data_IF_375204222374
#
_entry.id   IF_375204222374
#
_cell.length_a   1.000
_cell.length_b   1.000
_cell.length_c   1.000
_cell.angle_alpha   90.00
_cell.angle_beta   90.00
_cell.angle_gamma   90.00
#
_symmetry.space_group_name_H-M   'P 1'
#
loop_
_entity.id
_entity.type
_entity.pdbx_description
1 polymer ?
#
# COMPACT_ATOMS: atom_id res chain seq x y z
N UNK A 1 -8.94 -18.83 2.10
CA UNK A 1 -9.17 -19.63 3.32
C UNK A 1 -9.52 -18.35 3.88
N UNK A 2 -10.34 -19.08 5.10
CA UNK A 2 -10.80 -18.11 5.69
C UNK A 2 -9.09 -17.55 7.10
N UNK A 3 -9.27 -16.40 7.34
CA UNK A 3 -9.07 -15.52 8.42
C UNK A 3 -8.77 -16.45 9.34
N UNK A 4 -8.17 -16.05 10.40
CA UNK A 4 -7.95 -16.82 12.03
C UNK A 4 -9.44 -16.13 12.29
N UNK A 5 -10.41 -16.65 12.75
CA UNK A 5 -11.44 -15.95 14.03
C UNK A 5 -10.81 -16.35 15.56
N UNK A 6 -11.71 -14.57 16.19
CA UNK A 6 -11.31 -15.32 17.35
C UNK A 6 -12.87 -16.33 18.05
N UNK A 7 -11.75 -17.05 19.02
CA UNK A 7 -12.58 -17.83 19.39
C UNK A 7 -12.02 -17.82 21.32
N UNK A 8 -13.28 -18.34 22.06
CA UNK A 8 -13.37 -18.31 23.10
C UNK A 8 -14.89 -19.01 23.52
N UNK A 9 -14.68 -19.87 24.52
CA UNK A 9 -15.88 -20.43 25.64
C UNK A 9 -15.95 -20.58 26.79
N UNK A 10 -16.68 -21.20 27.98
CA UNK A 10 -16.57 -21.09 29.15
C UNK A 10 -15.13 -21.94 29.75
N UNK A 11 -14.53 -23.00 28.50
CA UNK A 11 -13.40 -23.20 29.23
C UNK A 11 -11.86 -22.28 28.82
N UNK A 12 -12.35 -22.13 28.35
CA UNK A 12 -10.89 -20.85 27.48
C UNK A 12 -11.29 -19.66 27.32
N UNK A 13 -11.41 -18.56 27.79
CA UNK A 13 -10.77 -17.29 26.79
C UNK A 13 -9.54 -16.18 27.07
N UNK A 14 -9.13 -15.70 26.14
CA UNK A 14 -7.77 -14.75 25.95
C UNK A 14 -8.17 -13.63 25.55
N UNK A 15 -7.73 -12.24 26.59
CA UNK A 15 -8.43 -11.45 25.71
C UNK A 15 -6.75 -10.48 26.14
N UNK A 16 -6.75 -9.59 24.77
CA UNK A 16 -5.66 -8.88 24.89
C UNK A 16 -6.20 -6.80 25.45
N UNK A 17 -4.97 -6.54 25.58
CA UNK A 17 -5.36 -4.91 25.64
C UNK A 17 -5.67 -4.03 24.74
N UNK A 18 -4.52 -4.47 23.69
CA UNK A 18 -5.77 -3.35 22.28
C UNK A 18 -5.12 -4.46 21.20
N UNK A 19 -5.65 -4.70 20.19
CA UNK A 19 -6.05 -4.83 18.81
C UNK A 19 -4.88 -4.52 17.53
N UNK A 20 -4.05 -3.77 17.74
CA UNK A 20 -3.31 -3.16 16.97
C UNK A 20 -1.71 -3.37 17.54
N UNK A 21 -0.42 -3.58 17.11
CA UNK A 21 0.52 -3.78 17.41
C UNK A 21 1.54 -3.26 15.90
N UNK A 22 2.98 -2.84 16.42
CA UNK A 22 4.10 -3.27 15.82
C UNK A 22 5.10 -3.97 16.54
N UNK A 23 6.09 -4.77 15.41
CA UNK A 23 6.83 -5.50 15.71
C UNK A 23 8.21 -5.10 16.67
N UNK A 24 8.03 -5.79 17.59
CA UNK A 24 8.96 -5.30 18.75
C UNK A 24 8.67 -5.23 20.12
N UNK A 25 7.19 -4.45 19.56
CA UNK A 25 6.02 -3.98 20.86
C UNK A 25 5.77 -5.85 21.96
N UNK A 26 5.08 -5.47 22.89
CA UNK A 26 4.67 -7.01 23.62
C UNK A 26 3.15 -6.50 23.93
N UNK A 27 2.91 -7.56 23.40
CA UNK A 27 1.13 -7.87 23.83
C UNK A 27 0.81 -8.40 25.12
N UNK A 28 0.31 -7.43 25.66
CA UNK A 28 -0.36 -8.20 27.18
C UNK A 28 -1.82 -8.22 27.06
N UNK A 29 -2.20 -9.19 28.17
CA UNK A 29 -3.53 -9.65 28.21
C UNK A 29 -3.73 -10.70 29.30
N UNK A 30 -4.90 -11.13 29.36
CA UNK A 30 -5.16 -11.83 30.11
C UNK A 30 -6.24 -13.61 29.39
N UNK A 31 -5.46 -14.19 29.99
CA UNK A 31 -6.69 -15.53 29.94
C UNK A 31 -7.08 -16.19 31.19
N UNK A 32 -8.99 -16.51 30.73
CA UNK A 32 -9.51 -16.71 31.66
C UNK A 32 -10.16 -18.28 31.58
N UNK A 33 -10.46 -18.82 32.65
CA UNK A 33 -11.04 -20.03 32.72
C UNK A 33 -12.29 -19.69 33.23
N UNK A 34 -14.02 -20.39 33.24
CA UNK A 34 -14.74 -20.64 34.49
C UNK A 34 -14.89 -22.04 34.94
N UNK A 35 -14.71 -22.69 33.55
CA UNK A 35 -14.97 -24.35 33.76
C UNK A 35 -14.19 -25.09 35.19
N UNK A 36 -15.35 -25.46 36.45
CA UNK A 36 -14.54 -26.03 37.22
C UNK A 36 -13.52 -27.05 37.23
N UNK A 37 -12.14 -27.30 37.76
CA UNK A 37 -11.25 -28.03 37.44
C UNK A 37 -10.55 -28.74 38.90
N UNK A 38 -10.75 -29.65 38.79
CA UNK A 38 -9.03 -30.05 39.93
C UNK A 38 -8.33 -31.42 38.83
N UNK A 39 -7.20 -30.78 39.16
CA UNK A 39 -5.84 -31.49 38.55
C UNK A 39 -4.13 -31.41 39.17
N UNK A 40 -3.81 -32.08 39.07
CA UNK A 40 -2.44 -32.40 39.83
C UNK A 40 -1.08 -31.72 39.05
N UNK A 41 -1.54 -31.98 37.89
CA UNK A 41 -0.56 -31.12 36.52
C UNK A 41 -1.34 -30.49 35.18
N UNK A 42 -1.61 -29.40 35.49
CA UNK A 42 -1.70 -28.08 34.45
C UNK A 42 -0.73 -27.54 33.80
N UNK A 43 -0.70 -27.53 32.32
CA UNK A 43 -0.07 -26.05 31.68
C UNK A 43 -0.99 -25.20 31.05
N UNK A 44 -0.72 -24.41 31.18
CA UNK A 44 -1.34 -23.16 30.69
C UNK A 44 -0.10 -22.02 29.93
N UNK A 45 -0.40 -22.00 28.37
CA UNK A 45 0.48 -21.20 27.52
C UNK A 45 0.31 -20.49 26.32
N UNK A 46 0.89 -19.64 25.97
CA UNK A 46 0.07 -18.50 24.83
C UNK A 46 1.29 -18.87 24.30
N UNK A 47 0.77 -18.73 22.64
CA UNK A 47 1.12 -19.13 21.36
C UNK A 47 1.03 -17.79 20.26
N UNK A 48 1.86 -16.84 20.29
CA UNK A 48 1.35 -15.87 19.28
C UNK A 48 2.27 -16.72 17.79
N UNK A 49 1.10 -16.83 16.92
CA UNK A 49 1.33 -17.11 15.61
C UNK A 49 1.66 -15.75 14.75
N UNK A 50 2.68 -16.00 13.35
CA UNK A 50 2.07 -15.04 12.61
C UNK A 50 2.44 -16.06 11.15
N UNK A 51 1.42 -15.59 10.14
CA UNK A 51 1.50 -16.50 8.83
C UNK A 51 1.39 -15.84 7.74
N UNK A 52 2.13 -16.41 6.20
CA UNK A 52 1.54 -15.81 5.17
C UNK A 52 1.04 -16.85 4.12
N UNK A 53 -0.34 -16.47 3.53
CA UNK A 53 -1.01 -17.24 3.07
C UNK A 53 -1.69 -16.65 1.45
N UNK A 54 -1.32 -17.90 0.49
CA UNK A 54 -1.90 -17.40 -0.56
C UNK A 54 -2.96 -18.11 -1.03
N UNK A 55 -4.22 -18.25 -1.75
CA UNK A 55 -5.17 -19.03 -2.52
C UNK A 55 -5.30 -18.52 -4.21
N UNK A 56 -5.49 -19.26 -4.87
CA UNK A 56 -5.75 -19.09 -6.27
C UNK A 56 -6.94 -20.35 -6.45
N UNK A 57 -8.04 -19.72 -7.28
CA UNK A 57 -9.23 -20.94 -7.38
C UNK A 57 -8.86 -20.63 -9.01
N UNK A 58 -8.99 -21.64 -9.96
CA UNK A 58 -9.20 -21.64 -11.30
C UNK A 58 -10.61 -22.48 -12.00
N UNK A 59 -11.44 -21.81 -12.15
CA UNK A 59 -12.66 -22.92 -12.28
C UNK A 59 -12.64 -22.88 -13.87
N UNK A 60 -12.39 -24.35 -14.00
CA UNK A 60 -13.06 -24.53 -15.71
C UNK A 60 -14.16 -25.91 -15.84
N UNK A 61 -14.80 -25.96 -17.09
CA UNK A 61 -15.56 -27.03 -16.95
C UNK A 61 -15.95 -28.30 -16.24
N UNK A 62 -14.78 -28.75 -16.14
CA UNK A 62 -14.31 -29.62 -15.07
C UNK A 62 -14.22 -29.52 -13.52
N UNK A 63 -14.77 -27.95 -12.91
CA UNK A 63 -14.78 -28.09 -11.55
C UNK A 63 -13.50 -26.83 -11.33
N UNK A 64 -13.23 -26.49 -9.75
CA UNK A 64 -12.89 -25.81 -9.55
C UNK A 64 -11.43 -26.38 -8.96
N UNK A 65 -10.37 -26.06 -8.73
CA UNK A 65 -9.49 -26.97 -7.98
C UNK A 65 -8.47 -25.56 -7.46
N UNK A 66 -8.73 -25.11 -5.67
CA UNK A 66 -8.12 -24.56 -5.20
C UNK A 66 -6.68 -24.88 -4.87
N UNK A 67 -5.51 -23.73 -5.74
CA UNK A 67 -4.05 -24.02 -5.12
C UNK A 67 -3.79 -22.96 -4.05
N UNK A 68 -2.89 -23.22 -3.36
CA UNK A 68 -2.43 -22.78 -2.00
C UNK A 68 -1.09 -22.66 -1.58
N UNK A 69 -0.73 -21.77 -1.28
CA UNK A 69 0.75 -21.03 -0.24
C UNK A 69 0.50 -20.81 1.02
N UNK A 70 1.02 -21.59 1.47
CA UNK A 70 1.11 -21.41 3.64
C UNK A 70 3.04 -21.09 4.07
N UNK A 71 3.00 -20.28 4.85
CA UNK A 71 4.58 -20.07 5.48
C UNK A 71 4.55 -19.22 6.51
N UNK A 72 5.01 -19.90 7.72
CA UNK A 72 4.88 -19.54 8.85
C UNK A 72 5.81 -18.46 8.86
N UNK A 73 5.84 -17.39 9.32
CA UNK A 73 6.57 -15.81 9.61
C UNK A 73 7.65 -16.06 11.27
N UNK A 74 5.97 -16.68 12.26
CA UNK A 74 6.73 -16.86 13.41
C UNK A 74 5.87 -17.71 14.23
N UNK A 75 6.35 -18.53 15.08
CA UNK A 75 5.89 -19.02 16.41
C UNK A 75 6.63 -19.10 17.99
N UNK A 76 5.79 -18.00 18.83
CA UNK A 76 6.35 -17.78 19.59
C UNK A 76 5.09 -18.31 21.20
N UNK A 77 6.05 -19.44 22.01
CA UNK A 77 5.53 -19.93 23.11
C UNK A 77 5.83 -19.15 23.98
N UNK A 78 4.70 -18.62 25.00
CA UNK A 78 5.19 -18.29 26.28
C UNK A 78 4.41 -19.28 27.36
N UNK A 79 5.03 -19.77 28.31
CA UNK A 79 4.30 -20.58 29.48
C UNK A 79 3.97 -19.53 30.70
N UNK A 80 2.62 -20.02 30.83
CA UNK A 80 1.97 -18.62 31.73
C UNK A 80 1.90 -19.38 32.90
N UNK A 81 1.91 -20.66 33.17
CA UNK A 81 1.29 -21.19 33.87
C UNK A 81 1.97 -22.82 34.15
N UNK A 82 2.33 -23.36 35.01
CA UNK A 82 2.85 -25.38 35.15
C UNK A 82 2.59 -25.52 36.69
N UNK A 83 1.16 -26.39 36.71
CA UNK A 83 1.31 -26.74 38.17
C UNK A 83 0.20 -27.44 38.50
N UNK A 84 -0.10 -27.98 39.64
CA UNK A 84 -1.65 -28.05 39.92
C UNK A 84 -2.62 -26.99 40.34
N UNK A 85 -3.59 -27.45 39.99
CA UNK A 85 -4.78 -26.12 39.75
C UNK A 85 -5.99 -26.56 40.66
N UNK A 86 -6.92 -25.90 41.07
CA UNK A 86 -7.85 -26.18 41.33
C UNK A 86 -9.00 -24.75 41.41
N UNK A 87 -10.09 -25.23 40.82
CA UNK A 87 -10.91 -24.01 40.48
C UNK A 87 -12.31 -24.49 40.12
N UNK A 88 -12.73 -24.00 41.07
CA UNK A 88 -13.96 -24.58 42.25
C UNK A 88 -15.22 -23.51 40.49
N UNK A 89 -16.18 -24.37 40.76
CA UNK A 89 -17.39 -24.46 39.99
C UNK A 89 -18.22 -23.34 40.33
N UNK A 90 -19.08 -22.54 39.75
CA UNK A 90 -19.97 -21.49 39.92
C UNK A 90 -19.36 -19.98 40.21
N UNK A 91 -18.09 -19.99 40.76
CA UNK A 91 -17.06 -19.09 41.15
C UNK A 91 -16.66 -17.82 40.15
N UNK A 92 -15.86 -16.77 41.26
CA UNK A 92 -15.24 -15.89 40.07
C UNK A 92 -14.30 -16.67 38.81
N UNK A 93 -14.41 -15.80 37.68
CA UNK A 93 -13.36 -16.55 36.87
C UNK A 93 -11.80 -16.32 37.43
N UNK A 94 -11.12 -17.99 37.08
CA UNK A 94 -9.52 -18.14 37.08
C UNK A 94 -8.66 -17.24 36.25
N UNK A 95 -8.32 -16.30 36.73
CA UNK A 95 -7.33 -15.08 35.45
C UNK A 95 -6.24 -15.35 35.65
N UNK A 96 -5.28 -15.58 34.16
CA UNK A 96 -3.68 -15.24 34.66
C UNK A 96 -3.47 -14.12 33.30
N UNK A 97 -2.34 -13.16 33.56
CA UNK A 97 -1.69 -12.32 32.65
C UNK A 97 -0.57 -13.09 32.09
N UNK A 98 -0.62 -12.62 30.51
CA UNK A 98 0.45 -12.86 29.97
C UNK A 98 1.14 -11.56 29.08
N UNK A 99 2.20 -11.91 29.06
CA UNK A 99 2.98 -10.87 28.62
C UNK A 99 3.95 -11.12 26.48
N UNK A 100 3.51 -11.23 25.90
CA UNK A 100 4.15 -11.80 24.94
C UNK A 100 4.93 -10.90 24.06
N UNK A 101 6.55 -10.55 23.41
CA UNK A 101 7.30 -10.00 22.93
C UNK A 101 7.08 -10.41 21.51
N UNK A 102 6.56 -9.50 20.62
CA UNK A 102 6.13 -9.35 19.20
C UNK A 102 8.00 -9.72 18.49
N UNK A 103 8.50 -10.47 17.71
CA UNK A 103 9.63 -10.32 17.04
C UNK A 103 9.59 -9.13 16.37
N UNK A 104 10.95 -8.58 15.65
CA UNK A 104 11.07 -8.03 14.87
C UNK A 104 11.49 -8.24 13.22
N UNK A 105 11.84 -9.90 13.41
CA UNK A 105 12.21 -10.45 12.14
C UNK A 105 11.34 -11.66 12.23
N UNK A 106 11.39 -12.36 10.90
CA UNK A 106 10.94 -13.50 11.10
C UNK A 106 11.70 -14.54 11.52
N UNK A 107 11.05 -15.71 11.84
CA UNK A 107 11.50 -17.23 12.53
C UNK A 107 12.19 -17.67 11.38
N UNK A 108 13.50 -17.68 11.30
CA UNK A 108 14.36 -18.45 9.96
C UNK A 108 14.28 -20.27 10.55
N UNK A 109 14.20 -20.28 11.73
CA UNK A 109 14.01 -21.85 12.06
C UNK A 109 12.59 -22.47 12.09
N UNK A 110 11.87 -21.96 11.23
CA UNK A 110 11.03 -22.92 10.40
C UNK A 110 11.57 -23.18 9.69
N UNK A 111 12.61 -22.80 8.85
CA UNK A 111 13.29 -23.15 7.85
C UNK A 111 14.58 -23.73 7.37
N UNK A 112 14.65 -24.51 8.49
CA UNK A 112 16.32 -25.49 8.24
C UNK A 112 17.21 -25.71 6.83
N UNK A 113 16.43 -25.61 5.72
CA UNK A 113 17.29 -26.12 4.34
C UNK A 113 17.30 -24.87 3.48
N UNK A 114 17.93 -24.90 3.00
CA UNK A 114 18.07 -24.21 1.69
C UNK A 114 17.68 -24.35 0.30
N UNK A 115 16.36 -24.07 0.56
CA UNK A 115 15.58 -23.65 -1.04
C UNK A 115 15.67 -22.63 -1.60
N UNK A 116 16.43 -22.76 -2.87
CA UNK A 116 16.55 -22.00 -3.98
C UNK A 116 15.48 -21.09 -4.75
N UNK A 117 14.87 -20.38 -5.16
CA UNK A 117 13.60 -19.85 -5.13
C UNK A 117 12.78 -20.20 -6.25
N UNK A 118 12.51 -21.55 -6.29
CA UNK A 118 11.71 -22.41 -7.26
C UNK A 118 10.17 -22.22 -6.63
N UNK A 119 9.91 -22.35 -5.80
CA UNK A 119 8.87 -22.64 -4.54
C UNK A 119 8.60 -21.14 -3.96
N UNK A 120 9.40 -20.20 -3.90
CA UNK A 120 9.20 -19.08 -3.07
C UNK A 120 9.70 -17.75 -4.07
N UNK A 121 9.04 -16.63 -3.67
CA UNK A 121 9.32 -15.45 -4.22
C UNK A 121 10.77 -14.98 -3.81
N UNK A 122 11.62 -15.56 -2.71
CA UNK A 122 12.99 -14.93 -1.90
C UNK A 122 13.49 -16.73 -1.78
N UNK A 123 14.52 -16.70 -1.83
CA UNK A 123 15.51 -17.52 -1.34
C UNK A 123 15.33 -18.01 -0.12
N UNK A 124 15.08 -19.18 0.31
CA UNK A 124 14.79 -19.65 1.78
C UNK A 124 16.06 -20.42 2.18
N UNK A 125 16.85 -19.49 2.42
CA UNK A 125 17.86 -20.01 3.64
C UNK A 125 17.96 -19.24 4.73
N UNK A 126 18.82 -19.62 5.96
CA UNK A 126 18.51 -18.44 7.01
C UNK A 126 19.51 -17.39 6.81
N UNK A 127 20.08 -16.61 6.73
CA UNK A 127 21.12 -15.64 6.17
C UNK A 127 19.78 -14.70 5.56
N UNK A 128 19.07 -15.05 4.68
CA UNK A 128 18.04 -14.34 3.84
C UNK A 128 16.53 -14.31 4.55
N UNK A 129 16.34 -15.37 5.47
CA UNK A 129 15.16 -15.41 6.17
C UNK A 129 15.19 -14.29 7.39
N UNK A 130 16.44 -14.73 7.90
CA UNK A 130 16.33 -13.81 9.42
C UNK A 130 16.71 -12.28 9.21
N UNK A 131 16.98 -11.77 8.19
CA UNK A 131 17.10 -10.25 7.73
C UNK A 131 15.90 -9.65 7.36
N UNK A 132 14.76 -10.36 7.30
CA UNK A 132 13.12 -10.76 6.72
C UNK A 132 12.71 -9.33 7.80
N UNK A 133 12.28 -8.68 8.00
CA UNK A 133 11.06 -7.68 8.79
C UNK A 133 10.11 -8.47 8.82
N UNK A 134 9.25 -8.60 9.90
CA UNK A 134 7.97 -9.09 9.96
C UNK A 134 7.29 -8.32 9.27
N UNK A 135 6.10 -8.36 8.30
CA UNK A 135 5.19 -8.07 7.56
C UNK A 135 4.64 -7.14 8.26
N UNK A 136 3.35 -6.13 8.18
CA UNK A 136 2.02 -5.61 8.52
C UNK A 136 0.99 -6.69 8.30
N UNK A 137 0.01 -6.64 8.73
CA UNK A 137 -0.78 -7.75 8.68
C UNK A 137 -1.83 -7.24 7.28
N UNK A 138 -1.85 -7.99 6.39
CA UNK A 138 -2.35 -7.76 5.19
C UNK A 138 -3.39 -8.12 4.83
N UNK A 139 -4.57 -7.91 4.10
CA UNK A 139 -5.45 -8.78 3.39
C UNK A 139 -5.45 -7.75 1.92
N UNK A 140 -5.96 -8.74 0.98
CA UNK A 140 -6.36 -8.57 -0.42
C UNK A 140 -7.12 -9.85 -1.00
N UNK A 141 -8.03 -9.50 -1.84
CA UNK A 141 -8.52 -10.47 -2.51
C UNK A 141 -9.68 -10.35 -4.02
N UNK A 142 -9.49 -10.95 -5.02
CA UNK A 142 -10.13 -10.54 -5.92
C UNK A 142 -11.49 -11.53 -6.23
N UNK A 143 -12.42 -11.53 -6.92
CA UNK A 143 -13.24 -12.21 -6.93
C UNK A 143 -13.52 -12.33 -8.95
N UNK A 144 -13.10 -12.77 -9.35
CA UNK A 144 -14.09 -13.03 -10.62
C UNK A 144 -14.61 -14.00 -10.72
N UNK A 145 -16.04 -14.04 -12.18
CA UNK A 145 -16.81 -15.06 -11.98
C UNK A 145 -15.95 -16.45 -12.24
N UNK A 146 -14.51 -16.68 -12.80
CA UNK A 146 -13.74 -17.50 -13.08
C UNK A 146 -13.19 -17.64 -12.27
N UNK A 147 -12.86 -17.25 -11.70
CA UNK A 147 -11.10 -17.08 -10.69
C UNK A 147 -11.31 -16.27 -9.33
N UNK A 148 -10.64 -17.13 -8.02
CA UNK A 148 -10.53 -16.26 -6.73
C UNK A 148 -8.98 -15.85 -6.86
N UNK A 149 -8.46 -15.11 -6.39
CA UNK A 149 -7.34 -14.90 -5.91
C UNK A 149 -7.11 -14.01 -4.28
N UNK A 150 -6.78 -14.54 -3.48
CA UNK A 150 -6.50 -14.14 -2.01
C UNK A 150 -4.89 -14.30 -1.82
N UNK A 151 -4.89 -12.83 -0.97
CA UNK A 151 -3.34 -13.23 -0.31
C UNK A 151 -3.58 -12.37 1.01
N UNK A 152 -3.10 -12.98 2.69
CA UNK A 152 -3.34 -12.41 3.35
C UNK A 152 -1.75 -13.03 4.28
N UNK A 153 -1.12 -11.84 5.16
CA UNK A 153 -1.03 -12.16 6.81
C UNK A 153 -1.37 -12.04 7.70
N UNK A 154 -1.42 -13.06 8.22
CA UNK A 154 -1.92 -12.93 9.30
C UNK A 154 -1.11 -13.01 10.63
N UNK A 155 -1.60 -12.61 11.98
CA UNK A 155 -1.14 -12.68 13.50
C UNK A 155 -2.16 -13.07 14.64
N UNK A 156 -1.80 -14.15 15.09
CA UNK A 156 -2.92 -14.02 16.73
C UNK A 156 -2.26 -15.12 17.27
N UNK A 157 -2.82 -14.81 18.62
CA UNK A 157 -2.46 -15.51 19.65
C UNK A 157 -3.63 -17.15 20.13
N UNK A 158 -2.97 -17.79 20.32
CA UNK A 158 -3.37 -18.94 21.38
C UNK A 158 -3.32 -19.33 22.21
N UNK A 159 -4.24 -18.86 22.71
CA UNK A 159 -4.32 -19.68 24.72
C UNK A 159 -4.46 -21.00 24.49
N UNK A 160 -3.68 -22.15 24.71
CA UNK A 160 -3.49 -23.55 25.17
C UNK A 160 -3.79 -23.90 26.42
N UNK A 161 -4.65 -24.73 26.97
CA UNK A 161 -4.85 -25.32 28.47
C UNK A 161 -4.79 -26.72 28.14
N UNK A 162 -3.49 -27.31 28.73
CA UNK A 162 -3.80 -28.92 28.86
C UNK A 162 -3.48 -29.32 30.05
N UNK A 163 -4.75 -30.15 29.83
CA UNK A 163 -4.65 -30.71 31.86
C UNK A 163 -5.29 -32.54 31.72
N UNK A 164 -5.10 -32.86 32.39
CA UNK A 164 -5.71 -34.68 31.95
C UNK A 164 -7.49 -34.74 32.77
N UNK A 165 -7.86 -35.40 32.32
CA UNK A 165 -9.32 -36.10 32.50
C UNK A 165 -9.18 -37.32 32.93
N UNK A 166 -9.82 -38.28 33.76
CA UNK A 166 -9.67 -39.25 33.93
C UNK A 166 -8.63 -40.17 33.38
N UNK A 167 -7.58 -39.59 33.18
CA UNK A 167 -6.33 -40.67 32.46
C UNK A 167 -5.81 -40.19 31.08
N UNK A 168 -7.09 -39.16 30.36
CA UNK A 168 -6.59 -38.98 29.14
C UNK A 168 -6.49 -37.42 29.33
N UNK A 169 -5.12 -36.97 28.20
CA UNK A 169 -5.11 -35.64 27.38
C UNK A 169 -6.36 -34.89 27.17
N UNK A 170 -6.54 -33.65 28.28
CA UNK A 170 -7.28 -33.04 27.72
C UNK A 170 -6.62 -31.73 27.32
N UNK A 171 -7.38 -30.77 25.81
CA UNK A 171 -6.81 -29.50 25.90
C UNK A 171 -8.15 -28.91 24.90
N UNK A 172 -7.79 -27.40 25.93
CA UNK A 172 -8.89 -26.13 25.28
C UNK A 172 -7.72 -25.28 25.15
N UNK A 173 -8.90 -25.03 24.25
CA UNK A 173 -7.79 -23.30 23.43
C UNK A 173 -9.20 -22.20 22.86
N UNK A 174 -8.23 -20.91 23.25
CA UNK A 174 -8.83 -19.84 22.51
C UNK A 174 -7.71 -19.08 21.74
N UNK A 175 -9.00 -18.00 21.11
CA UNK A 175 -7.96 -17.42 20.08
C UNK A 175 -8.20 -16.28 19.86
N UNK A 176 -7.23 -15.33 19.89
CA UNK A 176 -7.73 -13.51 19.62
C UNK A 176 -6.79 -13.27 18.47
N UNK A 177 -7.42 -12.62 17.16
CA UNK A 177 -7.25 -12.30 16.00
C UNK A 177 -6.05 -10.84 16.95
N UNK A 178 -4.96 -10.57 16.25
CA UNK A 178 -4.46 -9.13 16.60
C UNK A 178 -3.75 -8.54 14.91
N UNK A 179 -3.68 -7.04 15.20
CA UNK A 179 -3.00 -5.84 13.68
C UNK A 179 -2.15 -6.29 14.15
N UNK A 180 -1.07 -5.62 12.95
CA UNK A 180 0.44 -5.53 13.29
C UNK A 180 0.56 -4.52 12.24
N UNK A 181 1.02 -3.56 12.26
CA UNK A 181 1.14 -2.69 11.40
C UNK A 181 2.68 -2.99 10.91
N UNK A 182 3.34 -2.18 9.56
CA UNK A 182 4.50 -3.07 9.56
C UNK A 182 5.23 -1.52 10.14
N UNK A 183 6.82 -2.12 10.58
CA UNK A 183 7.39 -1.04 11.18
C UNK A 183 8.30 -0.14 10.44
N UNK A 184 8.44 1.26 10.75
CA UNK A 184 9.49 1.64 9.93
C UNK A 184 10.06 3.10 11.11
N UNK A 185 11.44 2.84 11.35
CA UNK A 185 11.99 3.45 12.54
C UNK A 185 12.67 4.74 11.66
N UNK A 186 12.43 4.76 10.62
CA UNK A 186 13.39 5.83 9.96
C UNK A 186 12.51 7.23 10.44
N UNK A 187 13.21 8.71 10.37
CA UNK A 187 12.66 9.96 10.24
C UNK A 187 11.22 9.82 9.07
N UNK A 188 10.29 10.75 8.80
CA UNK A 188 9.50 11.51 7.91
C UNK A 188 10.56 11.33 6.62
N UNK A 189 9.67 11.18 5.79
CA UNK A 189 10.56 10.77 4.33
C UNK A 189 10.88 12.43 3.80
N UNK A 190 11.75 12.68 3.91
CA UNK A 190 12.17 13.88 3.32
C UNK A 190 12.96 14.11 1.71
N UNK A 191 13.39 12.77 1.28
CA UNK A 191 13.73 12.93 -0.64
C UNK A 191 12.65 11.63 -0.98
N UNK A 192 11.72 12.02 -1.65
CA UNK A 192 11.07 11.65 -2.46
C UNK A 192 11.37 10.51 -3.78
N UNK A 193 12.77 10.56 -4.33
CA UNK A 193 13.40 10.35 -5.50
C UNK A 193 12.29 10.62 -6.31
N UNK A 194 12.38 12.05 -7.14
CA UNK A 194 11.89 12.68 -8.18
C UNK A 194 11.92 12.81 -9.34
N UNK A 195 11.14 11.63 -10.08
CA UNK A 195 11.09 11.32 -11.41
C UNK A 195 10.78 12.75 -12.11
N UNK A 196 11.76 12.65 -13.43
CA UNK A 196 11.72 14.08 -14.41
C UNK A 196 10.84 13.06 -15.78
N UNK A 197 9.36 14.24 -15.91
CA UNK A 197 9.36 13.74 -17.10
C UNK A 197 9.08 15.33 -17.90
N UNK A 198 9.24 15.25 -19.54
CA UNK A 198 9.31 16.31 -20.31
C UNK A 198 8.26 15.67 -21.80
N UNK A 199 7.61 16.89 -21.72
CA UNK A 199 6.58 16.96 -23.36
C UNK A 199 6.64 17.81 -23.83
N UNK A 200 6.63 17.38 -24.92
CA UNK A 200 6.59 18.70 -25.96
C UNK A 200 5.46 19.11 -26.22
N UNK A 201 4.58 19.85 -26.46
CA UNK A 201 3.35 20.14 -26.53
C UNK A 201 3.43 22.15 -28.14
N UNK A 202 2.30 22.14 -28.42
CA UNK A 202 1.80 23.43 -28.74
C UNK A 202 0.21 23.63 -28.82
N UNK A 203 0.02 25.00 -28.52
CA UNK A 203 -1.02 25.37 -28.87
C UNK A 203 -1.13 26.50 -29.76
N UNK A 204 -2.07 26.78 -30.88
CA UNK A 204 -2.28 27.40 -31.61
C UNK A 204 -3.90 28.36 -31.61
N UNK A 205 -3.84 29.76 -31.29
CA UNK A 205 -4.53 30.90 -30.68
C UNK A 205 -4.29 32.05 -30.84
N UNK A 206 -5.28 32.78 -31.31
CA UNK A 206 -4.87 34.37 -31.57
C UNK A 206 -4.85 34.95 -30.35
N UNK A 207 -5.62 34.45 -29.21
CA UNK A 207 -5.09 34.97 -27.38
C UNK A 207 -3.55 35.04 -27.52
N UNK A 208 -2.54 34.28 -27.98
CA UNK A 208 -1.33 34.77 -27.71
C UNK A 208 -1.17 36.20 -28.22
N UNK A 209 -1.49 36.94 -29.02
CA UNK A 209 -1.81 38.26 -29.25
C UNK A 209 -1.55 39.01 -28.70
N UNK A 210 -1.02 39.94 -27.94
CA UNK A 210 -1.20 41.34 -27.34
C UNK A 210 -2.60 41.62 -27.99
N UNK A 211 -3.35 42.36 -26.68
CA UNK A 211 -4.98 42.79 -26.39
C UNK A 211 -5.55 41.53 -27.24
N UNK A 212 -5.43 40.29 -27.80
CA UNK A 212 -6.44 39.66 -28.08
C UNK A 212 -6.94 38.11 -27.10
N UNK A 213 -6.24 38.47 -26.09
CA UNK A 213 -6.44 37.86 -24.21
C UNK A 213 -7.33 36.83 -23.93
N UNK A 214 -8.57 37.95 -24.26
CA UNK A 214 -9.99 37.49 -23.59
C UNK A 214 -10.90 37.33 -25.23
N UNK A 215 -10.14 37.13 -26.30
CA UNK A 215 -11.31 37.37 -27.40
C UNK A 215 -11.75 35.90 -27.18
N UNK A 216 -13.69 35.97 -27.67
CA UNK A 216 -14.46 34.69 -27.36
C UNK A 216 -14.19 34.77 -28.97
N UNK A 217 -13.79 33.26 -29.15
CA UNK A 217 -13.71 32.85 -30.77
C UNK A 217 -15.02 32.34 -30.79
N UNK A 218 -15.70 33.61 -31.61
CA UNK A 218 -16.69 33.59 -32.35
C UNK A 218 -16.58 32.41 -33.60
N UNK A 219 -17.76 31.30 -33.81
CA UNK A 219 -17.80 31.10 -35.59
C UNK A 219 -17.24 32.00 -36.57
N UNK A 220 -17.41 33.57 -36.09
CA UNK A 220 -16.49 34.32 -37.12
C UNK A 220 -14.95 34.20 -37.50
N UNK A 221 -14.74 32.95 -36.43
CA UNK A 221 -13.23 33.06 -37.18
C UNK A 221 -12.60 31.84 -38.07
N UNK A 222 -13.86 31.23 -37.53
CA UNK A 222 -13.70 30.51 -39.07
C UNK A 222 -13.82 30.66 -40.14
N UNK A 223 -14.13 32.07 -40.36
CA UNK A 223 -14.99 32.75 -41.92
C UNK A 223 -13.85 33.76 -41.93
N UNK A 224 -12.91 34.30 -41.16
CA UNK A 224 -11.61 35.28 -41.25
C UNK A 224 -10.86 34.55 -41.74
N UNK A 225 -10.80 33.11 -41.56
CA UNK A 225 -9.53 32.08 -42.42
C UNK A 225 -9.84 32.27 -43.77
N UNK A 226 -10.92 32.92 -44.46
CA UNK A 226 -11.31 33.23 -46.01
C UNK A 226 -10.38 34.30 -46.47
N UNK A 227 -10.61 35.16 -45.94
CA UNK A 227 -9.96 36.70 -46.26
C UNK A 227 -8.70 37.21 -45.82
N UNK A 228 -7.72 36.70 -46.70
CA UNK A 228 -6.47 37.08 -46.47
C UNK A 228 -5.87 38.09 -45.00
N UNK A 229 -5.22 37.60 -43.79
CA UNK A 229 -4.96 38.00 -42.77
C UNK A 229 -3.87 37.14 -41.88
N UNK A 230 -2.95 37.26 -40.71
CA UNK A 230 -1.42 37.02 -40.78
C UNK A 230 -1.81 35.75 -39.98
N UNK A 231 -1.17 34.73 -40.34
CA UNK A 231 -1.35 33.04 -39.46
C UNK A 231 -1.47 33.26 -37.87
N UNK A 232 -2.26 32.23 -37.75
CA UNK A 232 -2.46 32.22 -36.43
C UNK A 232 -1.45 31.46 -35.63
N UNK A 233 -0.60 32.33 -34.78
CA UNK A 233 0.19 31.96 -33.81
C UNK A 233 0.47 30.40 -33.29
N UNK A 234 1.54 30.26 -33.27
CA UNK A 234 2.05 28.90 -32.62
C UNK A 234 3.16 28.90 -31.42
N UNK A 235 2.59 28.93 -30.62
CA UNK A 235 3.40 28.74 -28.82
C UNK A 235 3.69 27.38 -28.79
N UNK A 236 4.84 27.04 -28.77
CA UNK A 236 4.99 25.54 -29.16
C UNK A 236 6.44 25.81 -27.10
N UNK A 237 6.10 24.57 -27.16
CA UNK A 237 6.77 24.72 -25.06
C UNK A 237 6.53 22.85 -24.75
N UNK A 238 7.60 22.82 -23.74
CA UNK A 238 8.03 21.74 -23.10
C UNK A 238 7.13 21.64 -21.66
N UNK A 239 6.30 20.92 -20.91
CA UNK A 239 5.58 20.64 -19.81
C UNK A 239 6.56 19.85 -19.45
N UNK A 240 7.26 20.29 -18.12
CA UNK A 240 8.12 19.53 -16.86
C UNK A 240 7.62 19.47 -15.84
N UNK A 241 7.49 18.14 -15.70
CA UNK A 241 7.08 17.78 -14.38
C UNK A 241 8.13 16.88 -14.01
N UNK A 242 7.90 16.90 -12.00
CA UNK A 242 8.83 16.15 -11.39
C UNK A 242 7.65 15.47 -10.63
N UNK A 243 7.60 13.87 -10.50
CA UNK A 243 6.50 13.49 -9.36
C UNK A 243 7.78 12.02 -9.19
N UNK A 244 7.05 12.01 -7.63
CA UNK A 244 7.90 11.09 -6.56
C UNK A 244 7.79 9.11 -6.71
N UNK A 245 9.06 8.91 -6.76
CA UNK A 245 9.27 7.65 -6.82
C UNK A 245 9.06 6.71 -5.50
N UNK A 246 8.87 7.23 -4.36
CA UNK A 246 8.99 6.85 -3.30
C UNK A 246 7.64 7.60 -2.35
N UNK A 247 6.90 6.85 -1.67
CA UNK A 247 6.05 7.65 -0.74
C UNK A 247 5.80 7.06 0.58
N UNK A 248 5.18 7.69 1.62
CA UNK A 248 5.61 7.62 2.88
C UNK A 248 4.06 7.70 3.47
N UNK A 249 3.48 6.13 4.09
CA UNK A 249 2.06 6.49 4.59
C UNK A 249 1.70 7.22 5.74
N UNK A 250 0.77 8.01 5.61
CA UNK A 250 0.69 9.15 6.79
C UNK A 250 1.59 10.78 6.33
N UNK A 251 2.04 10.72 5.46
CA UNK A 251 2.86 11.94 5.08
C UNK A 251 1.71 13.04 4.50
N UNK A 252 2.07 14.43 5.06
CA UNK A 252 0.91 15.50 5.04
C UNK A 252 0.96 15.94 3.78
N UNK A 253 1.58 15.71 2.57
CA UNK A 253 1.60 15.99 1.32
C UNK A 253 2.80 15.13 0.12
N UNK A 254 2.75 14.84 -0.13
CA UNK A 254 3.20 14.42 -1.68
C UNK A 254 3.52 15.56 -2.76
N UNK A 255 4.74 15.52 -2.59
CA UNK A 255 5.39 16.72 -3.62
C UNK A 255 4.86 16.46 -5.24
N UNK A 256 4.50 17.59 -6.01
CA UNK A 256 4.59 16.98 -7.51
C UNK A 256 5.05 18.28 -8.23
N UNK A 257 5.76 18.69 -8.70
CA UNK A 257 6.13 19.87 -9.28
C UNK A 257 5.85 19.51 -10.86
N UNK A 258 5.49 21.26 -11.39
CA UNK A 258 5.23 21.50 -12.56
C UNK A 258 5.94 22.48 -13.47
N UNK A 259 6.29 22.68 -14.51
CA UNK A 259 6.40 24.11 -15.32
C UNK A 259 6.10 23.65 -16.55
N UNK A 260 6.09 25.11 -17.11
CA UNK A 260 5.82 25.38 -18.87
C UNK A 260 7.28 25.99 -19.10
N UNK A 261 7.81 25.34 -20.25
CA UNK A 261 8.92 25.91 -20.60
C UNK A 261 9.19 25.85 -22.12
N UNK A 262 9.05 27.55 -22.63
CA UNK A 262 8.56 28.18 -24.26
C UNK A 262 9.72 27.62 -24.67
N UNK A 263 9.27 26.87 -25.98
CA UNK A 263 10.54 26.73 -27.17
C UNK A 263 10.31 27.66 -28.52
N UNK A 264 11.21 29.04 -27.88
CA UNK A 264 11.47 30.10 -28.72
C UNK A 264 11.42 30.12 -30.38
N UNK A 265 11.82 29.05 -30.39
CA UNK A 265 13.02 28.73 -31.69
C UNK A 265 11.80 28.10 -32.49
N UNK A 266 10.69 27.28 -32.22
CA UNK A 266 9.40 26.33 -33.00
C UNK A 266 8.43 27.20 -32.80
N UNK A 267 8.25 28.54 -31.92
CA UNK A 267 6.73 28.99 -31.93
C UNK A 267 6.66 30.48 -33.26
N UNK A 268 5.65 30.52 -33.42
CA UNK A 268 5.33 31.86 -34.28
C UNK A 268 6.62 33.29 -34.42
N UNK A 269 7.16 33.65 -35.21
CA UNK A 269 7.65 34.95 -34.98
C UNK A 269 6.94 36.30 -34.28
N UNK A 270 5.82 36.02 -34.76
CA UNK A 270 4.67 37.23 -33.94
C UNK A 270 5.02 37.50 -32.42
N UNK A 271 5.40 36.08 -31.95
CA UNK A 271 5.15 36.16 -30.64
C UNK A 271 6.48 35.91 -29.96
N UNK A 272 7.45 35.41 -30.52
CA UNK A 272 9.03 35.57 -29.86
C UNK A 272 9.04 36.79 -29.16
N UNK A 273 9.97 36.36 -28.22
CA UNK A 273 10.73 37.93 -27.40
C UNK A 273 9.54 38.50 -26.47
N UNK A 274 7.77 38.22 -26.61
CA UNK A 274 7.16 38.68 -25.60
C UNK A 274 6.89 37.82 -24.48
N UNK A 275 6.38 38.08 -23.61
CA UNK A 275 6.15 37.70 -22.00
C UNK A 275 5.30 36.30 -22.26
N UNK A 276 5.53 35.23 -22.21
CA UNK A 276 5.24 33.89 -22.04
C UNK A 276 3.61 34.26 -21.53
N UNK A 277 2.86 33.45 -22.47
CA UNK A 277 1.35 33.25 -22.07
C UNK A 277 1.45 32.51 -20.51
N UNK A 278 0.31 33.15 -19.86
CA UNK A 278 -0.45 32.15 -18.74
C UNK A 278 -0.84 30.94 -18.87
N UNK A 279 -0.27 30.12 -18.18
CA UNK A 279 -0.30 28.34 -17.40
C UNK A 279 -1.26 28.18 -16.52
N UNK A 280 -2.41 27.61 -16.68
CA UNK A 280 -2.92 26.95 -14.86
C UNK A 280 -2.81 25.63 -15.16
N UNK A 281 -2.84 25.31 -14.33
CA UNK A 281 -3.69 23.47 -14.29
C UNK A 281 -5.26 23.69 -13.74
N UNK A 282 -5.85 23.20 -14.93
CA UNK A 282 -7.29 23.36 -14.50
C UNK A 282 -7.95 21.89 -14.08
N UNK A 283 -7.41 20.71 -14.12
CA UNK A 283 -7.76 19.85 -13.10
C UNK A 283 -6.53 18.65 -13.54
N UNK A 284 -6.23 18.06 -12.38
CA UNK A 284 -4.92 16.82 -11.85
C UNK A 284 -6.09 15.70 -11.29
N UNK A 285 -5.66 14.01 -12.10
CA UNK A 285 -5.98 13.45 -11.66
C UNK A 285 -5.02 12.34 -11.39
N UNK A 286 -4.32 11.70 -9.79
CA UNK A 286 -3.37 10.90 -9.81
C UNK A 286 -3.88 9.60 -9.39
N UNK A 287 -3.48 8.68 -9.60
CA UNK A 287 -3.48 6.92 -9.37
C UNK A 287 -2.02 6.19 -8.94
N UNK A 288 -2.55 5.88 -7.27
CA UNK A 288 -1.95 4.63 -7.34
C UNK A 288 -2.19 3.59 -7.20
N UNK A 289 -1.80 1.99 -8.17
CA UNK A 289 -2.23 1.31 -8.60
C UNK A 289 -1.45 0.27 -7.76
N UNK A 290 -2.17 -0.82 -7.30
CA UNK A 290 -1.54 -1.86 -6.14
C UNK A 290 -1.52 -3.20 -7.30
N UNK A 291 -0.48 -3.64 -7.64
CA UNK A 291 0.33 -4.88 -7.88
C UNK A 291 0.69 -6.13 -6.72
N UNK A 292 -0.85 -6.88 -6.37
CA UNK A 292 -0.16 -8.04 -5.89
C UNK A 292 -0.24 -9.40 -6.62
N UNK A 293 0.97 -9.92 -6.13
CA UNK A 293 1.56 -11.07 -7.22
C UNK A 293 1.49 -12.09 -5.76
N UNK A 294 0.56 -13.08 -5.97
CA UNK A 294 0.66 -14.34 -5.04
C UNK A 294 1.52 -15.54 -5.75
N UNK A 295 2.29 -16.49 -4.97
CA UNK A 295 2.63 -17.70 -4.96
C UNK A 295 1.53 -18.71 -4.43
N UNK A 296 1.22 -19.77 -5.62
CA UNK A 296 0.54 -21.40 -4.92
C UNK A 296 1.60 -21.86 -5.28
N UNK A 297 1.61 -22.91 -4.62
CA UNK A 297 1.96 -24.68 -5.21
C UNK A 297 0.75 -25.49 -5.02
N UNK A 298 0.76 -26.08 -6.43
CA UNK A 298 0.68 -26.83 -7.33
C UNK A 298 0.42 -28.67 -6.65
N UNK A 299 -0.63 -29.32 -6.06
CA UNK A 299 -0.21 -30.49 -5.63
C UNK A 299 0.37 -31.51 -6.04
N UNK A 300 1.16 -32.35 -5.80
CA UNK A 300 1.32 -33.62 -5.77
C UNK A 300 2.29 -33.84 -7.14
N UNK A 301 3.15 -33.81 -7.17
CA UNK A 301 4.11 -34.05 -8.32
C UNK A 301 4.48 -32.17 -9.72
N UNK A 302 4.37 -31.16 -9.34
CA UNK A 302 4.76 -29.80 -10.21
C UNK A 302 4.65 -29.19 -9.35
N UNK A 303 5.76 -28.60 -9.32
CA UNK A 303 6.28 -27.00 -9.43
C UNK A 303 6.01 -25.89 -9.93
N UNK A 304 4.46 -25.71 -10.61
CA UNK A 304 3.86 -24.74 -11.20
C UNK A 304 3.97 -23.55 -10.67
N UNK A 305 4.91 -22.54 -10.84
CA UNK A 305 4.95 -21.10 -10.31
C UNK A 305 3.04 -20.69 -11.04
N UNK A 306 2.18 -20.62 -10.50
CA UNK A 306 1.07 -19.78 -10.72
C UNK A 306 1.60 -18.61 -10.11
N UNK A 307 2.17 -17.85 -10.66
CA UNK A 307 2.20 -16.28 -10.41
C UNK A 307 0.59 -15.66 -10.31
N UNK A 308 -0.19 -14.94 -10.28
CA UNK A 308 -0.95 -14.32 -10.11
C UNK A 308 -1.16 -12.75 -9.82
N UNK A 309 -1.28 -12.36 -10.32
CA UNK A 309 -1.70 -10.38 -10.36
C UNK A 309 -2.91 -9.88 -10.41
N UNK A 310 -3.20 -8.77 -9.79
CA UNK A 310 -4.35 -7.84 -9.74
C UNK A 310 -3.86 -6.48 -9.29
N UNK A 311 -4.38 -5.96 -10.20
CA UNK A 311 -4.55 -4.62 -9.81
C UNK A 311 -6.16 -3.69 -9.26
N UNK A 312 -5.58 -3.02 -8.40
CA UNK A 312 -6.68 -1.96 -7.95
C UNK A 312 -5.68 -0.51 -7.55
N UNK A 313 -6.91 0.16 -8.34
CA UNK A 313 -6.69 1.62 -8.70
C UNK A 313 -7.33 2.12 -7.21
N UNK A 314 -5.74 3.16 -6.61
CA UNK A 314 -6.29 3.97 -5.58
C UNK A 314 -6.02 5.54 -6.09
N UNK A 315 -7.34 6.37 -6.02
CA UNK A 315 -7.05 7.80 -6.25
C UNK A 315 -6.42 8.42 -5.13
N UNK A 316 -5.05 9.42 -5.75
CA UNK A 316 -5.00 10.34 -4.57
C UNK A 316 -6.04 11.29 -4.00
N UNK A 317 -5.79 11.37 -2.29
CA UNK A 317 -6.34 12.31 -1.73
C UNK A 317 -6.55 13.65 -1.71
N UNK A 318 -6.72 14.58 -2.16
CA UNK A 318 -6.36 16.14 -2.04
C UNK A 318 -7.44 17.12 -2.49
N UNK A 319 -7.32 18.51 -2.13
CA UNK A 319 -8.12 19.40 -2.68
C UNK A 319 -8.46 19.54 -3.63
N UNK A 320 -9.85 19.82 -4.81
CA UNK A 320 -9.91 20.19 -5.91
C UNK A 320 -10.20 18.83 -6.75
N UNK A 321 -10.26 17.38 -5.74
CA UNK A 321 -10.63 16.48 -6.34
C UNK A 321 -12.41 16.20 -6.92
N UNK A 322 -13.44 17.31 -6.46
CA UNK A 322 -14.57 17.44 -6.90
C UNK A 322 -14.95 18.50 -7.68
N UNK A 323 -14.87 17.95 -9.01
CA UNK A 323 -15.65 19.01 -9.57
C UNK A 323 -15.21 20.65 -9.92
N UNK A 324 -14.90 21.56 -9.18
CA UNK A 324 -14.60 22.40 -9.34
C UNK A 324 -13.30 23.05 -10.30
N UNK A 325 -12.95 23.35 -11.88
CA UNK A 325 -12.23 23.99 -11.93
C UNK A 325 -11.31 24.69 -11.16
N UNK A 326 -10.25 23.59 -11.01
CA UNK A 326 -8.46 24.15 -10.88
C UNK A 326 -8.28 25.62 -11.40
N UNK A 327 -7.43 26.44 -10.50
CA UNK A 327 -7.18 27.65 -11.12
C UNK A 327 -5.69 27.75 -10.52
N UNK A 328 -4.59 26.64 -10.72
CA UNK A 328 -3.05 26.95 -9.76
C UNK A 328 -2.47 27.49 -11.30
N UNK A 329 -2.09 28.79 -10.67
CA UNK A 329 -1.19 29.47 -12.07
C UNK A 329 0.24 28.61 -11.81
N UNK A 330 0.84 28.49 -13.04
CA UNK A 330 1.84 27.51 -13.46
C UNK A 330 2.78 28.33 -14.03
N UNK A 331 4.17 28.24 -13.56
CA UNK A 331 5.34 29.33 -13.89
C UNK A 331 5.35 28.75 -15.29
N UNK A 332 5.43 30.01 -16.58
CA UNK A 332 5.95 29.88 -17.91
C UNK A 332 6.97 30.86 -17.83
N UNK A 333 8.80 30.33 -18.45
CA UNK A 333 9.59 30.14 -19.04
C UNK A 333 10.21 29.74 -18.59
N UNK A 334 12.01 30.34 -19.41
CA UNK A 334 13.12 29.70 -19.43
C UNK A 334 13.70 29.21 -18.25
N UNK A 335 13.58 30.09 -17.35
CA UNK A 335 14.34 29.93 -16.04
C UNK A 335 13.47 30.33 -14.58
N UNK A 336 12.61 29.57 -15.10
CA UNK A 336 11.36 29.59 -13.68
C UNK A 336 11.07 28.45 -12.59
N UNK A 337 11.09 28.76 -11.45
CA UNK A 337 10.91 27.69 -10.48
C UNK A 337 10.04 27.02 -11.18
N UNK A 338 9.69 25.67 -10.51
CA UNK A 338 8.51 25.22 -10.63
C UNK A 338 7.77 24.88 -9.52
N UNK A 339 6.49 25.40 -10.09
CA UNK A 339 5.36 25.19 -8.87
C UNK A 339 4.87 23.74 -8.01
N UNK A 340 4.70 23.43 -6.76
CA UNK A 340 4.64 22.42 -5.97
C UNK A 340 2.87 22.31 -6.09
N UNK A 341 2.20 21.61 -7.05
CA UNK A 341 1.18 20.97 -7.44
C UNK A 341 0.35 20.17 -5.98
N UNK A 342 1.47 19.15 -5.86
CA UNK A 342 1.12 18.71 -4.32
C UNK A 342 1.19 19.47 -3.37
N UNK A 343 1.89 20.10 -2.46
CA UNK A 343 1.44 21.39 -1.96
C UNK A 343 0.43 21.75 -1.46
N UNK A 344 -0.11 22.55 -3.13
CA UNK A 344 -1.15 23.68 -3.45
C UNK A 344 -2.42 22.52 -3.58
N UNK A 345 -2.09 21.34 -3.59
CA UNK A 345 -3.81 20.68 -3.59
C UNK A 345 -3.83 19.29 -2.46
N UNK A 346 -3.01 19.72 -1.34
CA UNK A 346 -2.88 19.17 -0.37
C UNK A 346 -2.63 17.49 -0.61
N UNK A 347 -1.85 17.37 -1.54
CA UNK A 347 -2.23 15.42 -2.38
C UNK A 347 -1.60 14.38 -1.44
N UNK A 348 -2.31 13.71 -0.83
CA UNK A 348 -2.24 12.50 0.06
C UNK A 348 -2.04 11.03 -0.77
N UNK A 349 -1.52 10.12 0.28
CA UNK A 349 -1.99 8.87 -0.33
C UNK A 349 -3.05 8.81 0.34
N UNK A 350 -4.38 7.85 0.12
CA UNK A 350 -5.62 7.19 0.57
C UNK A 350 -5.35 6.56 1.91
N UNK A 351 -6.07 6.57 2.86
CA UNK A 351 -6.09 6.07 4.01
C UNK A 351 -6.20 4.62 3.92
N UNK A 352 -6.41 3.84 3.07
CA UNK A 352 -6.60 2.13 2.82
C UNK A 352 -5.37 1.85 2.07
N UNK A 353 -4.36 1.78 2.44
CA UNK A 353 -3.51 1.49 1.24
C UNK A 353 -2.23 0.57 2.33
N UNK A 354 -1.40 -0.47 1.72
CA UNK A 354 -0.72 -1.05 2.50
C UNK A 354 0.88 -0.74 1.94
N UNK A 355 2.57 -0.94 2.77
CA UNK A 355 3.62 -0.34 2.38
C UNK A 355 3.81 -1.62 1.45
N UNK A 356 4.47 -1.22 0.62
CA UNK A 356 5.39 -2.37 -0.54
C UNK A 356 6.29 -3.42 0.37
N UNK A 357 5.87 -4.73 0.00
CA UNK A 357 6.34 -5.90 0.79
C UNK A 357 6.72 -7.04 -0.16
N UNK A 358 7.42 -8.00 0.54
CA UNK A 358 8.00 -9.33 -0.05
C UNK A 358 7.52 -10.39 1.31
N UNK A 359 7.32 -11.15 0.86
CA UNK A 359 6.82 -12.44 1.47
C UNK A 359 7.73 -13.67 0.99
N UNK A 360 7.44 -15.12 1.53
CA UNK A 360 7.93 -16.35 0.82
C UNK A 360 6.36 -16.44 -0.60
N UNK A 361 5.57 -16.00 0.06
CA UNK A 361 4.14 -15.88 -1.39
C UNK A 361 3.65 -14.88 -1.66
N UNK A 362 3.60 -13.62 -1.27
CA UNK A 362 3.21 -12.23 -1.16
C UNK A 362 4.07 -11.60 -1.92
N UNK A 363 3.89 -10.63 -2.77
CA UNK A 363 4.78 -9.25 -3.25
C UNK A 363 3.87 -8.51 -3.69
N UNK A 364 3.86 -7.14 -3.03
CA UNK A 364 2.60 -6.15 -3.16
C UNK A 364 3.46 -5.13 -3.64
N UNK A 365 3.43 -4.23 -4.73
CA UNK A 365 4.15 -3.43 -5.16
C UNK A 365 3.06 -2.33 -6.01
N UNK A 366 3.73 -1.52 -6.63
CA UNK A 366 2.43 -0.46 -6.83
C UNK A 366 3.40 0.44 -8.46
N UNK A 367 2.63 1.07 -9.17
CA UNK A 367 3.00 1.76 -9.60
C UNK A 367 1.93 3.40 -9.38
N UNK A 368 2.38 4.78 -9.90
CA UNK A 368 2.21 5.77 -10.17
C UNK A 368 1.66 6.25 -11.86
N UNK A 369 0.62 6.24 -11.67
CA UNK A 369 -0.33 7.22 -13.33
C UNK A 369 -0.94 8.12 -13.11
N UNK A 370 -0.78 9.42 -13.82
CA UNK A 370 -1.10 10.87 -13.31
C UNK A 370 -1.58 11.48 -14.53
N UNK A 371 -2.44 12.25 -14.47
CA UNK A 371 -2.87 13.06 -15.71
C UNK A 371 -2.77 14.33 -15.12
N UNK A 372 -2.41 15.90 -15.89
CA UNK A 372 -2.31 17.11 -15.53
C UNK A 372 -2.95 17.81 -17.02
N UNK A 373 -4.22 18.26 -16.74
CA UNK A 373 -4.92 19.40 -17.64
C UNK A 373 -4.70 20.72 -17.58
N UNK A 374 -3.80 21.33 -18.45
CA UNK A 374 -3.45 23.04 -18.43
C UNK A 374 -4.73 23.60 -19.52
N UNK A 375 -4.20 24.86 -18.85
CA UNK A 375 -5.05 25.93 -19.43
C UNK A 375 -3.98 26.99 -20.20
N UNK A 376 -3.95 26.98 -21.22
CA UNK A 376 -2.90 27.98 -21.84
C UNK A 376 -3.49 28.67 -23.10
N UNK A 377 -2.71 30.27 -22.46
CA UNK A 377 -4.17 31.15 -23.38
C UNK A 377 -5.35 30.68 -23.93
N UNK A 378 -6.03 30.15 -22.95
CA UNK A 378 -7.32 29.73 -23.46
C UNK A 378 -7.79 28.29 -23.96
N UNK A 379 -6.53 28.07 -24.79
CA UNK A 379 -6.24 26.29 -25.30
C UNK A 379 -6.04 25.05 -23.74
N UNK A 380 -6.41 24.15 -23.95
CA UNK A 380 -6.70 23.10 -23.46
C UNK A 380 -5.46 22.13 -23.74
N UNK A 381 -4.98 21.84 -23.06
CA UNK A 381 -3.69 20.89 -23.18
C UNK A 381 -3.24 19.63 -22.22
N UNK A 382 -2.69 19.04 -22.12
CA UNK A 382 -2.80 17.64 -21.15
C UNK A 382 -1.66 17.35 -21.52
N UNK A 383 -1.05 16.31 -19.99
CA UNK A 383 0.36 15.28 -20.13
C UNK A 383 -0.62 13.95 -19.19
N UNK A 384 0.09 12.72 -20.02
CA UNK A 384 -0.58 11.77 -18.29
C UNK A 384 1.50 10.76 -18.94
N UNK A 385 1.59 11.15 -17.36
CA UNK A 385 2.93 10.42 -17.04
C UNK A 385 2.42 9.07 -16.21
N UNK A 386 3.59 8.26 -16.22
CA UNK A 386 3.63 6.71 -15.90
C UNK A 386 5.03 6.51 -15.21
N UNK A 387 4.69 5.91 -13.92
CA UNK A 387 6.09 5.44 -12.99
C UNK A 387 5.86 3.95 -12.90
N UNK A 388 6.26 3.06 -13.39
CA UNK A 388 6.18 2.04 -13.20
C UNK A 388 6.49 0.90 -12.31
N UNK A 389 6.86 1.35 -11.55
CA UNK A 389 7.57 1.04 -10.32
C UNK A 389 7.73 2.31 -8.69
N UNK A 390 7.18 2.35 -7.63
CA UNK A 390 7.39 2.61 -7.00
C UNK A 390 6.97 2.23 -5.79
N UNK A 391 7.78 3.19 -4.43
CA UNK A 391 7.78 2.43 -3.59
C UNK A 391 7.07 3.23 -2.46
N UNK A 392 6.05 2.22 -1.90
CA UNK A 392 5.12 2.75 -0.57
C UNK A 392 5.95 2.60 0.75
N UNK A 393 6.09 3.37 1.71
CA UNK A 393 7.14 2.98 2.69
C UNK A 393 6.07 2.88 3.98
N UNK A 394 6.61 2.18 4.95
CA UNK A 394 5.30 2.52 6.12
C UNK A 394 5.16 4.01 6.84
N UNK A 395 4.43 4.38 7.65
CA UNK A 395 3.92 5.54 8.21
C UNK A 395 5.57 5.88 9.70
N UNK A 396 6.14 6.66 9.73
CA UNK A 396 7.40 6.93 10.65
C UNK A 396 7.26 6.92 11.79
N UNK A 397 7.90 6.09 12.56
CA UNK A 397 8.10 6.51 14.27
C UNK A 397 9.29 6.65 14.54
N UNK A 398 10.06 7.18 13.73
CA UNK A 398 11.31 7.85 14.09
C UNK A 398 10.92 9.13 14.36
N UNK A 399 11.69 10.23 14.89
CA UNK A 399 12.31 11.36 15.64
C UNK A 399 12.23 12.71 13.68
N UNK A 400 11.74 13.24 13.98
CA UNK A 400 11.79 13.98 12.76
C UNK A 400 13.13 14.72 12.66
N UNK A 401 13.38 14.79 11.00
CA UNK A 401 14.95 14.88 11.03
C UNK A 401 15.59 16.19 11.64
N UNK A 402 16.68 16.23 12.60
CA UNK A 402 17.52 17.20 12.57
C UNK A 402 17.63 17.55 13.81
N UNK A 403 16.88 16.39 15.08
CA UNK A 403 16.34 17.00 16.60
C UNK A 403 17.93 16.17 17.39
#
# INVERSE_FOLDING_TARGET
MPQTEARSDDDLAIKVERDTYTPGETVTGNITRVSALVDSEVTLSVVLHGRAKSKFMDRNDRGATPRRGRYELLKVKQNVFKGPMQIPGNTEPRRWSFAVQIPTHVDASHYPGNHKGQDALIDIDYETVSKMELPGSFMMGQNSGYSRREGFVEYYLEAVFEHKRSGSAETATAVVPIQLRARNTAPPLVDFSLVPFKNEKKVTTQRLLPGMENAELSAMDSVKKFFGTPSVPDFAFKIETHAPSVFQIDQPSIPLFIRVVPNWSDSSEEIRGKPAPKARVVCFRGVLASFCDILCASGKMGFARHEQWWEEDHELEGDGYDLRPLAIDVPCGDDVEAADLGAAMHLRLPRSIFPSFTTFNIHLRWKLDFWVYLDIAGEETHVHEHIEQVTVIPASSGPPPGV
#
